data_IF_365198119651
#
_entry.id   IF_365198119651
#
_cell.length_a   1.000
_cell.length_b   1.000
_cell.length_c   1.000
_cell.angle_alpha   90.00
_cell.angle_beta   90.00
_cell.angle_gamma   90.00
#
_symmetry.space_group_name_H-M   'P 1'
#
loop_
_entity.id
_entity.type
_entity.pdbx_description
1 polymer ?
#
# COMPACT_ATOMS: atom_id res chain seq x y z
N UNK A 1 2.95 19.51 -9.82
CA UNK A 1 2.95 17.48 -9.73
C UNK A 1 4.02 17.15 -9.75
N UNK A 2 4.61 16.43 -8.92
CA UNK A 2 5.90 15.99 -8.83
C UNK A 2 5.70 14.13 -9.68
N UNK A 3 5.81 13.95 -10.35
CA UNK A 3 5.62 12.06 -10.92
C UNK A 3 7.14 11.67 -11.49
N UNK A 4 8.06 11.97 -10.74
CA UNK A 4 9.40 10.99 -10.56
C UNK A 4 9.74 10.91 -9.10
N UNK A 5 10.73 10.14 -9.07
CA UNK A 5 11.39 10.37 -7.82
C UNK A 5 11.97 11.86 -7.44
N UNK A 6 11.74 11.88 -6.10
CA UNK A 6 12.53 12.85 -5.84
C UNK A 6 14.26 12.58 -5.47
N UNK A 7 14.63 14.09 -5.97
CA UNK A 7 16.25 13.62 -6.14
C UNK A 7 16.44 14.34 -4.76
N UNK A 8 16.13 15.09 -4.41
CA UNK A 8 16.52 16.09 -3.11
C UNK A 8 15.91 16.44 -1.93
N UNK A 9 16.05 16.71 -0.66
CA UNK A 9 15.31 17.15 0.09
C UNK A 9 13.99 18.31 -0.08
N UNK A 10 14.60 19.09 -1.67
CA UNK A 10 13.68 20.35 -1.79
C UNK A 10 12.44 19.62 -2.48
N UNK A 11 12.56 18.94 -3.20
CA UNK A 11 11.36 17.85 -4.10
C UNK A 11 10.68 17.16 -3.58
N UNK A 12 11.58 16.39 -2.39
CA UNK A 12 10.55 15.92 -1.49
C UNK A 12 9.96 16.48 -0.53
N UNK A 13 10.80 17.59 -0.51
CA UNK A 13 8.87 18.35 0.74
C UNK A 13 8.37 19.43 -0.37
N UNK A 14 8.15 19.22 -1.40
CA UNK A 14 7.14 19.73 -2.70
C UNK A 14 6.44 18.03 -2.51
N UNK A 15 6.91 17.34 -2.82
CA UNK A 15 6.22 16.11 -3.62
C UNK A 15 5.41 16.29 -1.86
N UNK A 16 5.70 16.14 -0.74
CA UNK A 16 4.96 16.04 0.89
C UNK A 16 4.40 17.13 1.18
N UNK A 17 4.32 18.38 0.46
CA UNK A 17 3.18 19.45 0.05
C UNK A 17 2.04 19.22 -0.71
N UNK A 18 2.42 18.52 -2.14
CA UNK A 18 1.93 17.94 -2.86
C UNK A 18 0.37 16.81 -2.35
N UNK A 19 1.28 15.97 -1.25
CA UNK A 19 0.26 14.81 -0.87
C UNK A 19 -0.89 15.85 0.15
N UNK A 20 -0.18 16.43 1.03
CA UNK A 20 -0.92 17.59 1.81
C UNK A 20 -2.12 17.84 1.21
N UNK A 21 -2.15 18.73 0.10
CA UNK A 21 -3.19 19.22 -0.67
C UNK A 21 -4.32 18.26 -1.72
N UNK A 22 -3.42 17.38 -1.65
CA UNK A 22 -4.47 16.01 -2.00
C UNK A 22 -5.51 15.15 -1.15
N UNK A 23 -4.46 14.92 0.30
CA UNK A 23 -5.25 15.05 1.09
C UNK A 23 -6.44 15.65 1.70
N UNK A 24 -6.18 17.11 2.12
CA UNK A 24 -7.13 17.84 2.32
C UNK A 24 -8.09 18.36 1.65
N UNK A 25 -7.92 18.43 0.49
CA UNK A 25 -8.78 18.65 -0.76
C UNK A 25 -9.45 17.40 -1.50
N UNK A 26 -8.78 16.84 -2.61
CA UNK A 26 -10.12 15.78 -3.40
C UNK A 26 -9.90 14.86 -2.49
N UNK A 27 -9.27 13.93 -1.43
CA UNK A 27 -9.42 13.19 -0.71
C UNK A 27 -10.73 13.40 0.59
N UNK A 28 -10.74 14.34 0.96
CA UNK A 28 -11.50 15.20 1.69
C UNK A 28 -12.85 14.85 1.42
N UNK A 29 -13.18 15.14 -0.17
CA UNK A 29 -14.20 15.55 -0.59
C UNK A 29 -15.06 14.18 -0.97
N UNK A 30 -14.05 13.08 -1.06
CA UNK A 30 -14.81 12.02 -1.00
C UNK A 30 -15.26 11.28 -0.50
N UNK A 31 -14.80 11.46 0.91
CA UNK A 31 -14.98 10.91 2.29
C UNK A 31 -16.50 10.71 2.28
N UNK A 32 -17.78 11.50 1.99
CA UNK A 32 -18.97 11.00 1.76
C UNK A 32 -19.58 9.79 1.60
N UNK A 33 -18.77 10.01 0.11
CA UNK A 33 -19.54 9.29 -0.55
C UNK A 33 -18.94 7.86 -0.26
N UNK A 34 -17.18 7.63 -0.13
CA UNK A 34 -17.07 6.40 0.85
C UNK A 34 -17.80 6.00 2.01
N UNK A 35 -18.02 6.33 3.40
CA UNK A 35 -18.81 6.24 4.44
C UNK A 35 -20.19 5.60 3.91
N UNK A 36 -20.82 6.23 2.78
CA UNK A 36 -22.37 6.15 2.64
C UNK A 36 -21.82 4.70 1.33
N UNK A 37 -21.25 4.56 0.61
CA UNK A 37 -20.99 3.38 -0.99
C UNK A 37 -20.11 2.63 -0.11
N UNK A 38 -19.69 2.51 0.92
CA UNK A 38 -18.73 1.56 1.27
C UNK A 38 -17.29 1.11 0.05
N UNK A 39 -17.66 2.43 -0.71
CA UNK A 39 -16.46 1.91 -1.62
C UNK A 39 -15.64 3.56 -2.14
N UNK A 40 -14.56 3.00 -2.74
CA UNK A 40 -13.66 3.98 -2.82
C UNK A 40 -14.02 4.47 -4.45
N UNK A 41 -14.20 5.81 -4.26
CA UNK A 41 -14.49 5.77 -6.02
C UNK A 41 -12.89 5.49 -7.14
N UNK A 42 -13.53 5.60 -8.39
CA UNK A 42 -12.91 5.74 -9.31
C UNK A 42 -11.68 6.63 -9.10
N UNK A 43 -12.29 7.80 -9.29
CA UNK A 43 -11.49 8.59 -8.88
C UNK A 43 -10.13 9.12 -7.93
N UNK A 44 -10.20 8.56 -6.60
CA UNK A 44 -9.33 7.94 -6.18
C UNK A 44 -8.49 7.16 -6.59
N UNK A 45 -8.70 5.94 -7.80
CA UNK A 45 -7.58 5.37 -7.78
C UNK A 45 -6.51 5.87 -8.67
N UNK A 46 -7.33 6.76 -10.09
CA UNK A 46 -6.95 7.56 -11.02
C UNK A 46 -6.29 8.97 -9.84
N UNK A 47 -6.39 9.06 -9.09
CA UNK A 47 -5.57 10.60 -8.09
C UNK A 47 -3.80 9.78 -7.34
N UNK A 48 -4.22 8.55 -7.16
CA UNK A 48 -3.71 7.94 -6.34
C UNK A 48 -1.84 7.32 -7.37
N UNK A 49 -2.62 6.70 -8.83
CA UNK A 49 -1.80 6.94 -9.39
C UNK A 49 -1.00 7.86 -9.97
N UNK A 50 -1.59 8.92 -10.11
CA UNK A 50 -1.37 10.50 -10.76
C UNK A 50 -0.27 10.69 -9.96
N UNK A 51 -0.32 10.85 -8.85
CA UNK A 51 0.79 11.46 -7.28
C UNK A 51 1.62 10.24 -7.27
N UNK A 52 1.84 9.07 -7.78
CA UNK A 52 2.51 8.21 -7.25
C UNK A 52 2.49 7.43 -5.84
N UNK A 53 1.18 7.59 -5.59
CA UNK A 53 0.99 6.87 -4.13
C UNK A 53 1.04 5.26 -4.03
N UNK A 54 1.22 4.30 -5.47
CA UNK A 54 1.46 3.39 -4.66
C UNK A 54 3.46 2.60 -5.15
N UNK A 55 4.01 3.57 -5.42
CA UNK A 55 5.25 3.81 -6.12
C UNK A 55 6.24 4.26 -4.71
N UNK A 56 5.91 5.12 -3.91
CA UNK A 56 6.87 5.40 -2.82
C UNK A 56 7.30 5.14 -1.78
N UNK A 57 6.66 3.74 -1.63
CA UNK A 57 6.78 3.05 -0.91
C UNK A 57 7.83 1.55 -1.22
N UNK A 58 8.15 1.11 -2.70
CA UNK A 58 8.58 0.42 -3.55
C UNK A 58 10.16 0.93 -3.60
N UNK A 59 10.76 -0.54 -2.97
CA UNK A 59 11.99 -0.19 -3.78
C UNK A 59 12.63 0.32 -5.62
N UNK A 60 13.35 0.60 -5.61
CA UNK A 60 13.72 0.93 -6.93
C UNK A 60 13.76 -0.54 -7.78
N UNK A 61 14.34 -1.35 -7.23
CA UNK A 61 14.58 -2.50 -8.12
C UNK A 61 12.96 -3.40 -8.61
N UNK A 62 11.78 -2.78 -7.97
CA UNK A 62 10.29 -3.15 -8.37
C UNK A 62 9.87 -1.61 -8.88
N UNK A 63 10.80 -0.86 -9.39
CA UNK A 63 10.16 0.13 -10.07
C UNK A 63 9.42 1.55 -8.96
N UNK A 64 9.53 1.06 -7.83
CA UNK A 64 9.14 2.20 -6.82
C UNK A 64 10.41 3.39 -6.94
N UNK A 65 10.25 4.46 -5.80
CA UNK A 65 11.02 5.01 -5.33
C UNK A 65 12.38 5.27 -4.66
N UNK A 66 11.98 3.95 -4.18
CA UNK A 66 13.43 3.44 -2.74
C UNK A 66 13.73 4.66 -1.75
N UNK A 67 12.66 5.22 -1.49
CA UNK A 67 12.66 6.16 -0.18
C UNK A 67 12.95 5.88 0.71
N UNK A 68 13.62 6.23 1.96
CA UNK A 68 14.24 5.80 3.11
C UNK A 68 13.06 5.66 3.76
N UNK A 69 12.66 4.91 5.06
CA UNK A 69 11.40 4.84 5.82
C UNK A 69 11.14 6.22 6.34
N UNK A 70 12.30 7.09 6.99
CA UNK A 70 11.96 7.90 7.35
C UNK A 70 11.46 9.41 6.52
N UNK A 71 11.67 9.09 5.08
CA UNK A 71 11.27 9.86 3.73
C UNK A 71 9.41 9.47 3.73
N UNK A 72 9.42 7.77 3.89
CA UNK A 72 8.17 7.39 3.54
C UNK A 72 7.26 7.69 5.05
N UNK A 73 7.65 7.87 5.88
CA UNK A 73 6.90 8.46 7.24
C UNK A 73 6.50 10.13 6.87
N UNK A 74 7.82 10.82 6.56
CA UNK A 74 6.97 12.25 6.08
C UNK A 74 5.89 12.44 5.14
N UNK A 75 5.62 11.45 3.83
CA UNK A 75 4.62 11.30 3.23
C UNK A 75 3.55 10.62 3.83
N UNK A 76 3.45 9.53 4.51
CA UNK A 76 2.41 8.77 5.50
C UNK A 76 1.49 10.10 6.29
N UNK A 77 2.47 10.82 6.90
CA UNK A 77 2.04 12.21 8.09
C UNK A 77 0.85 13.02 7.15
N UNK A 78 1.19 13.53 6.51
CA UNK A 78 0.25 14.45 5.29
C UNK A 78 -0.85 13.53 5.11
N UNK A 79 -0.79 12.69 4.14
CA UNK A 79 -1.35 11.41 3.72
C UNK A 79 -2.48 11.23 4.73
N UNK A 80 -2.35 10.55 5.71
CA UNK A 80 -2.78 10.85 7.60
C UNK A 80 -3.77 11.82 7.89
N UNK A 81 -3.67 13.03 7.38
CA UNK A 81 -4.61 13.94 7.35
C UNK A 81 -5.63 14.16 6.41
N UNK A 82 -6.12 13.29 5.13
CA UNK A 82 -7.32 12.89 4.89
C UNK A 82 -8.23 11.48 5.60
N UNK A 83 -9.04 11.16 4.89
CA UNK A 83 -10.11 10.14 5.08
C UNK A 83 -9.29 8.81 5.45
N UNK A 84 -9.65 8.09 6.86
CA UNK A 84 -9.02 7.00 7.42
C UNK A 84 -8.79 5.70 6.50
N UNK A 85 -9.76 5.76 5.54
CA UNK A 85 -10.10 4.94 5.03
C UNK A 85 -9.18 4.83 3.65
N UNK A 86 -8.40 5.92 3.21
CA UNK A 86 -7.98 5.34 2.47
C UNK A 86 -6.57 5.34 2.64
N UNK A 87 -6.07 6.11 4.27
CA UNK A 87 -4.82 5.68 4.75
C UNK A 87 -4.52 4.36 5.04
N UNK A 88 -5.62 3.94 5.37
CA UNK A 88 -5.05 2.38 5.76
C UNK A 88 -5.29 1.48 4.04
N UNK A 89 -5.77 2.43 3.08
CA UNK A 89 -6.31 1.17 1.80
C UNK A 89 -4.31 1.21 1.28
N UNK A 90 -3.97 2.34 1.39
CA UNK A 90 -2.21 2.56 1.43
C UNK A 90 -1.99 2.43 1.77
N UNK A 91 -1.92 2.05 3.21
CA UNK A 91 -0.89 1.15 4.11
C UNK A 91 -1.00 -0.54 4.05
N UNK A 92 -2.04 -0.93 3.55
CA UNK A 92 -1.82 -2.59 2.67
C UNK A 92 -1.40 -2.60 1.65
N UNK A 93 -1.99 -1.74 1.02
CA UNK A 93 -1.70 -1.80 -0.66
C UNK A 93 0.10 -1.36 -0.66
N UNK A 94 0.75 -0.71 -0.27
CA UNK A 94 1.87 -0.31 -0.47
C UNK A 94 3.12 -0.30 0.49
N UNK A 95 2.47 -0.59 1.83
CA UNK A 95 3.61 -0.34 2.52
C UNK A 95 3.22 -1.74 3.49
N UNK A 96 2.92 -2.55 3.90
CA UNK A 96 2.79 -3.54 4.41
C UNK A 96 3.17 -5.42 3.41
N UNK A 97 2.18 -5.27 2.11
CA UNK A 97 1.99 -6.31 1.76
C UNK A 97 3.41 -6.97 0.85
N UNK A 98 3.85 -5.71 -0.13
CA UNK A 98 4.85 -6.38 -0.56
C UNK A 98 6.30 -6.40 0.40
N UNK A 99 6.50 -6.47 1.45
CA UNK A 99 7.37 -6.68 2.10
C UNK A 99 7.53 -8.31 2.47
N UNK A 100 5.90 -8.56 2.45
CA UNK A 100 5.84 -10.13 3.00
C UNK A 100 5.60 -11.07 1.48
N UNK A 101 5.55 -10.64 0.33
CA UNK A 101 6.17 -10.93 -0.91
C UNK A 101 7.50 -11.10 -1.11
N UNK A 102 8.11 -10.10 -0.73
CA UNK A 102 9.83 -9.98 -1.07
C UNK A 102 10.14 -11.41 -0.13
N UNK A 103 9.84 -10.62 1.10
CA UNK A 103 11.11 -11.62 2.41
C UNK A 103 10.59 -13.32 2.05
N UNK A 104 9.29 -13.79 1.52
CA UNK A 104 9.00 -14.98 1.81
C UNK A 104 8.39 -15.53 0.82
N UNK A 105 7.98 -15.15 -0.47
CA UNK A 105 7.89 -15.76 -1.73
C UNK A 105 8.77 -16.19 -2.63
N UNK A 106 8.24 -17.11 -2.90
CA UNK A 106 9.08 -17.84 -3.99
C UNK A 106 9.48 -17.12 -5.15
N UNK A 107 11.03 -17.21 -5.38
CA UNK A 107 11.16 -16.41 -7.04
C UNK A 107 10.57 -16.19 -7.77
N UNK A 108 9.48 -17.26 -8.47
CA UNK A 108 8.52 -17.27 -9.27
C UNK A 108 7.31 -16.54 -8.71
N UNK A 109 6.98 -16.69 -7.77
CA UNK A 109 5.67 -15.58 -7.05
C UNK A 109 5.85 -14.62 -7.55
N UNK A 110 7.39 -14.33 -6.55
CA UNK A 110 7.96 -12.87 -6.35
C UNK A 110 8.03 -12.29 -7.58
N UNK A 111 8.37 -12.88 -8.72
CA UNK A 111 8.57 -12.42 -9.85
C UNK A 111 7.27 -11.63 -10.33
N UNK A 112 6.24 -12.60 -10.37
CA UNK A 112 5.25 -12.15 -10.43
C UNK A 112 4.24 -10.91 -10.25
N UNK A 113 4.60 -11.07 -8.52
CA UNK A 113 3.70 -10.10 -7.89
C UNK A 113 4.38 -8.64 -8.14
N UNK A 114 5.65 -8.69 -7.70
CA UNK A 114 6.31 -7.34 -7.42
C UNK A 114 5.57 -6.18 -8.11
N UNK A 115 5.69 -6.60 -9.65
CA UNK A 115 5.48 -5.30 -10.55
C UNK A 115 3.44 -5.02 -10.31
N UNK A 116 2.96 -5.95 -10.10
CA UNK A 116 1.94 -5.69 -9.57
C UNK A 116 1.10 -5.14 -8.30
N UNK A 117 2.57 -4.41 -7.64
CA UNK A 117 2.04 -3.20 -6.57
C UNK A 117 2.56 -2.17 -6.88
N UNK A 118 3.37 -2.26 -7.78
CA UNK A 118 3.41 -0.50 -8.82
C UNK A 118 2.34 -0.04 -9.06
N UNK A 119 1.64 -1.06 -9.97
CA UNK A 119 0.31 -0.28 -10.74
C UNK A 119 -1.31 -1.01 -10.04
N UNK A 120 -1.19 -1.68 -9.04
CA UNK A 120 -1.77 -1.79 -8.12
C UNK A 120 -2.89 -2.57 -8.51
N UNK A 121 -2.21 -3.69 -9.15
CA UNK A 121 -3.32 -4.59 -9.79
C UNK A 121 -3.36 -6.34 -9.23
N UNK A 122 -2.25 -5.92 -8.13
CA UNK A 122 -2.24 -6.89 -7.33
C UNK A 122 -3.23 -6.65 -5.71
N UNK A 123 -3.66 -7.36 -5.52
CA UNK A 123 -4.12 -7.61 -4.08
C UNK A 123 -3.94 -8.39 -2.85
N UNK A 124 -2.93 -7.88 -1.82
CA UNK A 124 -2.44 -9.45 -0.94
C UNK A 124 -3.17 -8.76 0.22
N UNK A 125 -4.06 -9.67 0.95
CA UNK A 125 -5.17 -9.69 2.34
C UNK A 125 -4.02 -10.51 3.12
N UNK A 126 -4.23 -10.25 4.56
CA UNK A 126 -4.15 -11.08 6.01
C UNK A 126 -5.00 -11.55 6.39
N UNK A 127 -5.08 -13.01 6.43
CA UNK A 127 -6.45 -13.85 7.09
C UNK A 127 -5.52 -14.50 8.55
N UNK A 128 -5.05 -13.31 9.67
CA UNK A 128 -4.39 -14.24 10.10
C UNK A 128 -5.25 -14.05 11.45
N UNK A 129 -6.59 -13.30 11.84
CA UNK A 129 -7.20 -13.46 13.24
C UNK A 129 -8.00 -14.76 13.36
N UNK A 130 -7.71 -15.65 13.81
CA UNK A 130 -8.90 -17.03 14.22
C UNK A 130 -9.91 -16.23 15.22
N UNK A 131 -10.62 -16.81 15.24
CA UNK A 131 -11.64 -17.48 16.71
C UNK A 131 -11.19 -16.86 18.20
N UNK A 132 -9.97 -17.91 18.13
CA UNK A 132 -9.43 -17.85 19.46
C UNK A 132 -8.23 -17.42 19.93
N UNK A 133 -7.47 -16.60 18.73
CA UNK A 133 -6.21 -16.40 18.76
C UNK A 133 -5.96 -14.56 17.61
N UNK A 134 -5.69 -13.84 18.58
CA UNK A 134 -5.99 -12.52 18.15
C UNK A 134 -4.50 -12.38 17.35
N UNK A 135 -3.70 -13.03 17.15
CA UNK A 135 -2.06 -13.03 16.54
C UNK A 135 -0.90 -13.85 17.52
N UNK A 136 0.02 -14.20 16.17
CA UNK A 136 1.37 -14.49 16.63
C UNK A 136 1.07 -16.11 17.44
N UNK A 137 1.98 -16.42 18.24
CA UNK A 137 1.74 -17.83 18.54
C UNK A 137 1.15 -19.24 19.04
N UNK A 138 -0.66 -18.57 19.29
CA UNK A 138 -1.69 -18.72 19.38
C UNK A 138 -2.26 -19.35 17.87
N UNK A 139 -2.03 -19.07 16.85
CA UNK A 139 -2.62 -19.25 15.79
C UNK A 139 -2.67 -20.85 15.69
N UNK A 140 -3.36 -21.56 15.52
CA UNK A 140 -3.45 -23.30 14.92
C UNK A 140 -4.12 -23.54 13.71
N UNK A 141 -4.00 -22.76 12.71
CA UNK A 141 -4.04 -23.04 11.17
C UNK A 141 -2.81 -23.40 10.83
N UNK A 142 -3.13 -25.03 10.42
CA UNK A 142 -2.03 -25.66 9.72
C UNK A 142 -2.24 -25.63 8.06
N UNK A 143 -1.53 -25.96 7.58
CA UNK A 143 -1.24 -26.46 5.81
C UNK A 143 -0.40 -27.61 5.94
N UNK A 144 -1.69 -28.37 5.44
CA UNK A 144 -0.99 -29.82 5.03
C UNK A 144 -1.12 -29.81 3.23
N UNK A 145 0.42 -30.84 3.36
CA UNK A 145 0.19 -31.10 1.49
C UNK A 145 -0.29 -32.65 1.28
N UNK A 146 -1.32 -32.28 0.08
CA UNK A 146 -2.03 -33.58 0.24
C UNK A 146 -1.61 -33.56 -1.70
N UNK A 147 -0.93 -34.65 -1.77
CA UNK A 147 -0.28 -34.77 -3.76
C UNK A 147 0.25 -32.99 -4.43
N UNK A 148 -0.15 -32.49 -4.98
CA UNK A 148 0.31 -31.26 -5.21
C UNK A 148 -0.75 -30.09 -4.81
N UNK A 149 -1.54 -30.31 -4.06
CA UNK A 149 -2.48 -29.36 -3.45
C UNK A 149 -1.86 -28.88 -1.81
N UNK A 150 -2.64 -28.27 -1.06
CA UNK A 150 -2.32 -27.70 0.44
C UNK A 150 -3.85 -27.61 0.82
N UNK A 151 -4.21 -28.64 1.91
CA UNK A 151 -4.90 -28.37 2.84
C UNK A 151 -4.52 -27.57 3.70
N UNK A 152 -5.68 -26.21 4.02
CA UNK A 152 -5.71 -25.28 5.20
C UNK A 152 -6.83 -25.43 6.22
#
# INVERSE_FOLDING_TARGET
MITEKPRNEEELAQYVAEIRELAEGPFDEMQLEIEVTNRFPDEFYELAKLHNLYRFYLPEQYGGWGLSTLQIMKVQEEFSRGPGGMRMHLHHAAGLNWRIMDDFAQPELKAWAMPRFQDKTLYVNFALTEKEAGSGADIKTSAVREGDDWII
#
